data_IF_900265455390
#
_entry.id   IF_900265455390
#
_cell.length_a   1.000
_cell.length_b   1.000
_cell.length_c   1.000
_cell.angle_alpha   90.00
_cell.angle_beta   90.00
_cell.angle_gamma   90.00
#
_symmetry.space_group_name_H-M   'P 1'
#
loop_
_entity.id
_entity.type
_entity.pdbx_description
1 polymer ?
#
# COMPACT_ATOMS: atom_id res chain seq x y z
N UNK A 1 -9.66 3.45 23.06
CA UNK A 1 -8.25 2.34 22.92
C UNK A 1 -9.04 1.43 21.87
N UNK A 2 -9.95 0.39 21.98
CA UNK A 2 -10.18 -0.37 20.83
C UNK A 2 -10.39 0.48 19.58
N UNK A 3 -11.03 1.38 19.64
CA UNK A 3 -11.39 2.14 18.12
C UNK A 3 -9.87 2.65 17.58
N UNK A 4 -9.13 3.24 18.26
CA UNK A 4 -7.65 3.37 17.90
C UNK A 4 -6.51 2.26 17.33
N UNK A 5 -6.66 1.45 17.96
CA UNK A 5 -6.15 0.01 17.88
C UNK A 5 -6.43 -0.38 16.48
N UNK A 6 -8.19 -0.21 15.75
CA UNK A 6 -8.62 -0.28 14.57
C UNK A 6 -8.12 0.05 13.51
N UNK A 7 -8.18 1.64 13.59
CA UNK A 7 -7.50 2.61 13.02
C UNK A 7 -5.97 2.73 12.57
N UNK A 8 -5.30 1.81 13.52
CA UNK A 8 -3.83 1.71 13.28
C UNK A 8 -4.15 0.10 12.34
N UNK A 9 -4.72 -0.65 12.83
CA UNK A 9 -4.53 -1.89 12.09
C UNK A 9 -4.94 -1.73 10.68
N UNK A 10 -6.24 -0.55 10.33
CA UNK A 10 -6.63 -0.60 9.13
C UNK A 10 -5.64 0.63 8.63
N UNK A 11 -4.57 1.01 8.76
CA UNK A 11 -3.47 1.88 8.22
C UNK A 11 -2.56 1.06 8.11
N UNK A 12 -2.25 -0.16 8.58
CA UNK A 12 -1.31 -1.06 8.26
C UNK A 12 -1.76 -1.62 7.04
N UNK A 13 -3.00 -1.82 7.07
CA UNK A 13 -3.49 -2.69 5.91
C UNK A 13 -3.34 -1.70 4.37
N UNK A 14 -3.59 -0.58 4.84
CA UNK A 14 -3.65 0.66 3.73
C UNK A 14 -2.24 0.62 2.86
N UNK A 15 -1.53 0.83 4.06
CA UNK A 15 0.22 1.05 4.03
C UNK A 15 0.71 -0.06 2.96
N UNK A 16 0.76 -1.34 3.47
CA UNK A 16 1.41 -2.33 3.27
C UNK A 16 0.45 -2.57 2.12
N UNK A 17 -0.84 -2.68 1.62
CA UNK A 17 -1.98 -3.10 0.56
C UNK A 17 -1.42 -1.84 -0.76
N UNK A 18 -1.30 -1.21 -0.41
CA UNK A 18 -0.49 0.23 -1.50
C UNK A 18 0.62 0.02 -1.56
N UNK A 19 1.51 -0.34 -0.92
CA UNK A 19 2.95 -0.66 -0.93
C UNK A 19 3.67 -2.06 -2.04
N UNK A 20 2.38 -2.88 -1.73
CA UNK A 20 2.91 -3.99 -2.31
C UNK A 20 2.38 -4.30 -3.59
N UNK A 21 0.85 -3.08 -3.54
CA UNK A 21 0.57 -3.09 -5.42
C UNK A 21 1.09 -2.14 -6.29
N UNK A 22 1.82 -0.90 -5.38
CA UNK A 22 2.57 -0.12 -6.04
C UNK A 22 3.72 -1.03 -6.69
N UNK A 23 4.80 -1.71 -5.55
CA UNK A 23 5.61 -2.53 -6.03
C UNK A 23 5.58 -3.60 -7.17
N UNK A 24 4.13 -3.89 -7.27
CA UNK A 24 4.03 -4.98 -8.29
C UNK A 24 3.76 -4.59 -9.33
N UNK A 25 2.89 -3.36 -9.73
CA UNK A 25 2.86 -2.94 -10.74
C UNK A 25 3.89 -2.01 -11.74
N UNK A 26 4.62 -1.15 -10.47
CA UNK A 26 6.28 -0.73 -11.29
C UNK A 26 7.38 -1.56 -11.46
N UNK A 27 7.08 -2.98 -10.62
CA UNK A 27 8.09 -3.92 -10.93
C UNK A 27 7.72 -4.64 -12.44
N UNK A 28 6.75 -4.75 -12.55
CA UNK A 28 5.53 -5.45 -13.67
C UNK A 28 5.80 -4.76 -14.71
N UNK A 29 5.70 -3.15 -14.85
CA UNK A 29 6.17 -1.80 -16.01
C UNK A 29 7.85 -2.55 -16.02
N UNK A 30 8.28 -2.43 -15.13
CA UNK A 30 10.00 -2.32 -15.65
C UNK A 30 10.37 -3.97 -16.05
N UNK A 31 9.91 -5.17 -15.86
CA UNK A 31 10.20 -6.04 -15.94
C UNK A 31 9.87 -6.29 -17.58
N UNK A 32 8.80 -5.49 -18.26
CA UNK A 32 7.70 -5.88 -19.41
C UNK A 32 8.39 -5.25 -20.04
N UNK A 33 9.76 -4.06 -20.02
CA UNK A 33 10.58 -3.24 -21.21
C UNK A 33 11.95 -4.16 -21.00
N UNK A 34 11.96 -5.10 -20.67
CA UNK A 34 13.21 -5.54 -20.68
C UNK A 34 13.17 -6.72 -22.06
N UNK A 35 14.04 -6.38 -23.07
CA UNK A 35 14.00 -7.35 -23.86
C UNK A 35 15.22 -8.04 -23.53
N UNK A 36 14.20 -9.48 -24.00
CA UNK A 36 15.84 -10.96 -23.63
C UNK A 36 15.22 -12.01 -24.69
N UNK A 37 16.22 -12.46 -25.16
CA UNK A 37 16.62 -13.44 -26.33
C UNK A 37 16.05 -14.38 -25.67
N UNK A 38 15.79 -15.25 -24.40
CA UNK A 38 15.32 -16.37 -24.12
C UNK A 38 14.27 -16.06 -23.19
N UNK A 39 14.03 -17.09 -22.26
CA UNK A 39 12.69 -17.07 -21.12
C UNK A 39 13.20 -16.58 -19.63
N UNK A 40 14.33 -17.54 -19.54
CA UNK A 40 15.59 -17.03 -18.30
C UNK A 40 16.17 -16.22 -18.37
N UNK A 41 16.93 -15.83 -19.37
CA UNK A 41 17.57 -14.52 -19.42
C UNK A 41 16.34 -13.53 -19.09
N UNK A 42 15.04 -13.06 -19.80
CA UNK A 42 14.36 -12.38 -19.55
C UNK A 42 13.37 -12.45 -17.61
N UNK A 43 13.36 -13.23 -17.11
CA UNK A 43 13.39 -13.71 -15.73
C UNK A 43 13.91 -12.91 -14.98
N UNK A 44 15.48 -13.58 -15.10
CA UNK A 44 16.93 -12.95 -14.01
C UNK A 44 16.69 -11.29 -14.63
N UNK A 45 16.60 -10.43 -15.89
CA UNK A 45 16.63 -9.10 -16.07
C UNK A 45 15.49 -8.67 -15.60
N UNK A 46 14.07 -9.10 -15.75
CA UNK A 46 12.70 -8.72 -15.38
C UNK A 46 13.31 -8.79 -13.70
N UNK A 47 13.42 -9.49 -13.21
CA UNK A 47 13.67 -9.91 -12.02
C UNK A 47 14.45 -8.62 -11.09
N UNK A 48 15.94 -8.83 -12.01
CA UNK A 48 16.72 -7.31 -11.34
C UNK A 48 15.64 -6.38 -11.53
N UNK A 49 15.55 -5.99 -12.90
CA UNK A 49 14.56 -4.35 -13.08
C UNK A 49 13.69 -4.50 -12.03
N UNK A 50 12.84 -4.97 -11.77
CA UNK A 50 11.39 -5.14 -10.73
C UNK A 50 11.94 -4.69 -9.29
N UNK A 51 12.98 -5.65 -9.02
CA UNK A 51 13.78 -5.17 -7.89
C UNK A 51 14.39 -3.57 -8.06
N UNK A 52 15.15 -3.32 -8.40
CA UNK A 52 15.83 -1.76 -8.76
C UNK A 52 14.55 -0.47 -8.44
N UNK A 53 13.34 -1.18 -9.38
CA UNK A 53 12.34 -0.17 -9.48
C UNK A 53 11.34 -0.16 -8.53
N UNK A 54 11.41 -1.23 -7.35
CA UNK A 54 10.73 -1.47 -6.68
C UNK A 54 11.50 -0.94 -5.37
N UNK A 55 12.46 -0.88 -5.06
CA UNK A 55 13.59 0.05 -4.16
C UNK A 55 13.54 1.72 -4.31
N UNK A 56 13.31 1.87 -5.89
CA UNK A 56 13.45 3.24 -6.05
C UNK A 56 12.04 3.97 -6.11
N UNK A 57 10.89 3.57 -6.35
CA UNK A 57 9.52 3.51 -5.54
C UNK A 57 9.33 3.36 -4.23
N UNK A 58 9.99 2.96 -3.64
CA UNK A 58 9.95 2.15 -2.24
C UNK A 58 10.64 3.95 -1.46
N UNK A 59 11.45 4.21 -2.24
CA UNK A 59 12.36 5.40 -1.83
C UNK A 59 11.67 6.41 -1.67
N UNK A 60 10.64 6.95 -3.00
CA UNK A 60 10.70 7.79 -3.70
C UNK A 60 9.00 8.39 -3.48
N UNK A 61 7.75 7.18 -3.08
CA UNK A 61 6.58 7.02 -2.72
C UNK A 61 6.51 6.65 -1.31
N UNK A 62 7.02 5.59 -0.79
CA UNK A 62 6.68 5.48 0.18
C UNK A 62 6.59 6.13 1.86
N UNK A 63 7.52 7.40 1.74
CA UNK A 63 7.05 8.46 1.98
C UNK A 63 5.73 8.97 2.16
N UNK A 64 5.16 9.05 0.73
CA UNK A 64 3.96 9.44 0.54
C UNK A 64 2.79 8.68 0.65
N UNK A 65 3.15 7.35 0.59
CA UNK A 65 2.26 6.37 0.63
C UNK A 65 1.89 6.42 2.46
N UNK A 66 3.07 5.89 3.02
CA UNK A 66 2.91 6.21 4.60
C UNK A 66 1.84 7.76 4.98
N UNK A 67 2.16 8.58 4.42
CA UNK A 67 1.44 9.75 4.96
C UNK A 67 0.08 10.00 4.72
N UNK A 68 -0.26 9.38 3.54
CA UNK A 68 -1.82 9.49 2.61
C UNK A 68 -2.75 8.37 3.40
N UNK A 69 -2.25 6.67 3.82
CA UNK A 69 -2.21 6.32 4.57
C UNK A 69 -2.55 6.41 5.72
N UNK A 70 -1.79 7.40 6.63
CA UNK A 70 -2.10 7.86 8.19
C UNK A 70 -3.31 8.92 7.92
N UNK A 71 -3.20 9.76 6.82
CA UNK A 71 -4.33 10.62 6.94
C UNK A 71 -5.77 9.85 5.68
N UNK A 72 -5.93 8.81 5.37
CA UNK A 72 -6.66 7.99 5.29
C UNK A 72 -7.38 7.44 6.26
N UNK A 73 -6.67 7.23 7.33
CA UNK A 73 -6.30 5.96 8.37
C UNK A 73 -7.15 6.73 9.55
N UNK A 74 -6.56 8.01 9.32
CA UNK A 74 -7.02 8.87 10.68
C UNK A 74 -8.44 9.96 10.23
N UNK A 75 -8.78 10.03 9.21
CA UNK A 75 -9.99 10.56 8.31
C UNK A 75 -11.13 9.20 8.52
N UNK A 76 -10.77 8.42 8.06
CA UNK A 76 -11.42 7.02 8.17
C UNK A 76 -12.00 6.77 9.50
N UNK A 77 -10.95 7.15 10.37
CA UNK A 77 -11.28 6.57 12.31
C UNK A 77 -12.82 7.57 12.80
N UNK A 78 -11.78 9.14 12.89
CA UNK A 78 -12.73 10.01 12.60
C UNK A 78 -14.04 9.93 11.98
N UNK A 79 -14.33 9.58 10.77
CA UNK A 79 -15.83 9.63 9.75
C UNK A 79 -16.58 8.68 10.21
N UNK A 80 -15.95 7.36 11.12
CA UNK A 80 -16.74 6.17 11.28
C UNK A 80 -16.88 5.59 10.10
N UNK A 81 -16.23 5.86 8.97
CA UNK A 81 -16.19 5.24 8.63
C UNK A 81 -16.13 3.12 8.32
N UNK A 82 -14.72 3.28 8.84
CA UNK A 82 -13.66 2.02 8.76
C UNK A 82 -14.71 1.06 9.70
N UNK A 83 -14.79 0.02 9.25
CA UNK A 83 -15.88 -1.01 10.13
C UNK A 83 -15.06 -1.22 11.37
N UNK A 84 -16.05 -1.07 12.48
CA UNK A 84 -15.52 -0.78 14.17
C UNK A 84 -15.16 0.36 14.59
N UNK A 85 -15.24 1.33 14.01
CA UNK A 85 -15.01 2.97 14.69
C UNK A 85 -16.95 3.68 14.56
N UNK A 86 -17.52 3.10 13.75
CA UNK A 86 -19.14 3.68 13.61
C UNK A 86 -19.22 4.30 15.71
N UNK A 87 -20.28 4.72 15.22
CA UNK A 87 -20.66 5.98 16.09
C UNK A 87 -21.49 4.53 17.10
N UNK A 88 -21.26 4.52 17.91
CA UNK A 88 -22.66 3.71 18.69
C UNK A 88 -23.63 4.70 18.61
N UNK A 89 -25.25 4.10 18.19
CA UNK A 89 -26.27 4.63 18.20
C UNK A 89 -26.54 5.15 19.30
N UNK A 90 -27.16 6.62 19.69
CA UNK A 90 -27.51 7.16 20.56
C UNK A 90 -28.41 6.76 21.15
N UNK A 91 -28.78 6.05 22.43
CA UNK A 91 -30.13 5.54 23.13
C UNK A 91 -31.01 7.08 22.40
N UNK A 92 -32.16 6.86 22.10
CA UNK A 92 -33.46 7.72 21.34
C UNK A 92 -33.47 8.24 23.36
N UNK A 93 -33.96 9.53 23.76
CA UNK A 93 -35.29 9.86 24.88
C UNK A 93 -35.71 8.92 25.27
#
# INVERSE_FOLDING_TARGET
>A
MKRVLLGFAWFLVLWFGTAMVGGMVVGGIAGSQVKAGSASEGFEKGQAAGHQAGVEFGRKYGNVIMLGALVVSIGGTVAGILPGTRPKPSPTP
#
